data_IF_331845858243
#
_entry.id   IF_331845858243
#
_cell.length_a   1.000
_cell.length_b   1.000
_cell.length_c   1.000
_cell.angle_alpha   90.00
_cell.angle_beta   90.00
_cell.angle_gamma   90.00
#
_symmetry.space_group_name_H-M   'P 1'
#
loop_
_entity.id
_entity.type
_entity.pdbx_description
1 polymer ?
#
# COMPACT_ATOMS: atom_id res chain seq x y z
N UNK A 1 -36.86 -15.07 14.83
CA UNK A 1 -36.84 -16.23 14.01
C UNK A 1 -35.79 -16.95 13.32
N UNK A 2 -35.04 -16.21 12.97
CA UNK A 2 -33.51 -16.71 12.39
C UNK A 2 -32.73 -17.29 12.93
N UNK A 3 -32.09 -16.99 14.29
CA UNK A 3 -31.53 -17.51 14.72
C UNK A 3 -31.38 -19.01 15.40
N UNK A 4 -32.39 -19.44 16.01
CA UNK A 4 -32.22 -20.81 16.55
C UNK A 4 -32.46 -21.92 15.13
N UNK A 5 -32.96 -21.40 14.18
CA UNK A 5 -32.53 -22.81 12.96
C UNK A 5 -31.08 -22.94 12.59
N UNK A 6 -30.54 -21.29 11.80
CA UNK A 6 -29.34 -21.23 11.85
C UNK A 6 -28.05 -21.62 12.66
N UNK A 7 -28.57 -21.80 13.98
CA UNK A 7 -27.35 -22.41 14.79
C UNK A 7 -27.53 -23.82 15.05
N UNK A 8 -28.69 -24.45 14.74
CA UNK A 8 -29.08 -25.71 14.94
C UNK A 8 -28.75 -26.47 13.72
N UNK A 9 -28.60 -26.05 12.50
CA UNK A 9 -27.95 -26.35 10.95
C UNK A 9 -26.61 -25.99 11.38
N UNK A 10 -25.70 -25.30 12.51
CA UNK A 10 -24.45 -24.91 12.20
C UNK A 10 -23.88 -26.58 13.30
N UNK A 11 -24.64 -26.32 14.53
CA UNK A 11 -24.20 -27.53 14.82
C UNK A 11 -24.09 -28.90 14.76
N UNK A 12 -25.47 -29.08 14.25
CA UNK A 12 -25.48 -30.64 13.77
C UNK A 12 -25.16 -30.61 11.50
N UNK A 13 -24.65 -29.94 11.07
CA UNK A 13 -24.37 -29.68 10.03
C UNK A 13 -24.36 -30.83 9.64
N UNK A 14 -23.52 -32.11 9.10
CA UNK A 14 -23.46 -33.21 9.08
C UNK A 14 -24.47 -34.13 9.12
N UNK A 15 -25.17 -34.37 9.91
CA UNK A 15 -26.91 -34.62 10.09
C UNK A 15 -27.98 -34.39 9.57
N UNK A 16 -27.95 -33.02 9.35
CA UNK A 16 -29.00 -32.14 8.73
C UNK A 16 -28.68 -32.22 6.96
N UNK A 17 -27.31 -32.30 6.67
CA UNK A 17 -26.93 -32.04 4.97
C UNK A 17 -27.36 -34.00 4.46
N UNK A 18 -27.04 -34.80 5.56
CA UNK A 18 -27.20 -36.05 5.04
C UNK A 18 -28.66 -36.68 4.87
N UNK A 19 -29.60 -35.98 5.77
CA UNK A 19 -31.08 -35.82 5.76
C UNK A 19 -31.66 -35.05 4.48
N UNK A 20 -30.96 -34.11 4.64
CA UNK A 20 -31.57 -33.14 3.04
C UNK A 20 -30.98 -34.00 1.89
N UNK A 21 -29.72 -34.52 1.63
CA UNK A 21 -29.53 -34.79 0.65
C UNK A 21 -30.30 -35.35 -0.47
N UNK A 22 -30.71 -36.50 0.11
CA UNK A 22 -32.07 -36.80 -1.01
C UNK A 22 -32.47 -35.97 -2.08
N UNK A 23 -33.29 -35.23 -1.11
CA UNK A 23 -34.13 -34.21 -1.40
C UNK A 23 -33.56 -33.06 -2.17
N UNK A 24 -32.43 -32.81 -2.35
CA UNK A 24 -31.84 -31.77 -2.68
C UNK A 24 -30.88 -32.27 -4.55
N UNK A 25 -30.36 -33.83 -4.12
CA UNK A 25 -30.06 -34.42 -5.07
C UNK A 25 -30.92 -34.73 -6.17
N UNK A 26 -32.43 -35.01 -5.36
CA UNK A 26 -33.87 -35.03 -6.61
C UNK A 26 -33.82 -33.56 -7.40
N UNK A 27 -33.78 -32.29 -6.57
CA UNK A 27 -33.98 -31.07 -7.90
C UNK A 27 -32.91 -30.71 -8.29
N UNK A 28 -31.44 -31.40 -7.82
CA UNK A 28 -30.54 -31.12 -8.77
C UNK A 28 -30.70 -31.76 -10.13
N UNK A 29 -31.32 -32.77 -9.87
CA UNK A 29 -31.55 -33.98 -11.24
C UNK A 29 -32.36 -32.65 -12.11
N UNK A 30 -33.53 -32.90 -11.32
CA UNK A 30 -34.65 -31.87 -12.22
C UNK A 30 -34.10 -30.34 -12.90
N UNK A 31 -33.17 -29.58 -12.05
CA UNK A 31 -33.13 -28.38 -12.49
C UNK A 31 -31.14 -28.45 -13.35
N UNK A 32 -30.90 -29.41 -13.33
CA UNK A 32 -29.51 -30.14 -14.61
C UNK A 32 -29.80 -29.71 -15.83
N UNK A 33 -31.06 -30.28 -16.51
CA UNK A 33 -31.41 -29.73 -18.11
C UNK A 33 -31.62 -28.50 -18.24
N UNK A 34 -32.27 -27.69 -17.40
CA UNK A 34 -32.56 -26.54 -17.45
C UNK A 34 -31.80 -25.14 -17.59
N UNK A 35 -30.56 -25.59 -16.66
CA UNK A 35 -29.19 -25.05 -15.93
C UNK A 35 -28.41 -25.33 -17.49
N UNK A 36 -28.45 -26.42 -17.76
CA UNK A 36 -27.29 -26.48 -19.12
C UNK A 36 -27.98 -25.79 -20.32
N UNK A 37 -30.00 -25.87 -20.60
CA UNK A 37 -30.16 -25.13 -21.65
C UNK A 37 -29.90 -22.65 -21.61
N UNK A 38 -30.01 -22.83 -20.33
CA UNK A 38 -29.74 -21.64 -19.73
C UNK A 38 -27.94 -21.09 -20.27
N UNK A 39 -27.34 -21.68 -19.86
CA UNK A 39 -26.12 -21.76 -20.09
C UNK A 39 -25.25 -21.69 -21.49
N UNK A 40 -25.93 -22.97 -22.33
CA UNK A 40 -26.02 -22.56 -23.60
C UNK A 40 -26.81 -21.63 -24.36
N UNK A 41 -27.53 -20.81 -23.86
CA UNK A 41 -28.11 -19.90 -24.33
C UNK A 41 -27.57 -18.29 -24.05
N UNK A 42 -26.84 -18.51 -22.77
CA UNK A 42 -25.77 -17.42 -22.21
C UNK A 42 -24.78 -17.75 -23.40
N UNK A 43 -23.82 -18.70 -23.62
CA UNK A 43 -23.10 -18.80 -24.28
C UNK A 43 -23.19 -18.16 -25.74
N UNK A 44 -24.47 -18.55 -26.05
CA UNK A 44 -24.90 -17.87 -27.63
C UNK A 44 -24.67 -16.67 -27.76
N UNK A 45 -25.46 -16.00 -26.33
CA UNK A 45 -25.64 -14.52 -26.17
C UNK A 45 -24.21 -14.14 -26.24
N UNK A 46 -23.06 -14.62 -25.55
CA UNK A 46 -22.19 -13.90 -25.10
C UNK A 46 -20.88 -14.31 -26.82
N UNK A 47 -20.98 -15.34 -27.48
CA UNK A 47 -20.69 -15.33 -28.61
C UNK A 47 -21.24 -14.44 -29.60
N UNK A 48 -22.22 -14.29 -30.09
CA UNK A 48 -22.78 -12.84 -30.46
C UNK A 48 -21.97 -11.35 -30.18
N UNK A 49 -22.03 -11.68 -28.89
CA UNK A 49 -21.02 -10.10 -28.42
C UNK A 49 -19.83 -10.03 -28.40
N UNK A 50 -19.36 -11.30 -28.95
CA UNK A 50 -18.07 -11.53 -29.00
C UNK A 50 -17.38 -10.87 -27.81
N UNK A 51 -17.67 -11.32 -26.64
CA UNK A 51 -16.93 -11.48 -25.39
C UNK A 51 -16.74 -12.74 -24.91
N UNK A 52 -15.09 -12.56 -24.55
CA UNK A 52 -14.57 -14.29 -24.27
C UNK A 52 -15.44 -14.72 -22.46
N UNK A 53 -15.82 -15.79 -22.68
CA UNK A 53 -16.01 -16.27 -21.33
C UNK A 53 -15.51 -16.71 -20.39
N UNK A 54 -14.00 -16.92 -20.72
CA UNK A 54 -12.99 -17.10 -20.28
C UNK A 54 -11.72 -15.64 -20.02
N UNK A 55 -12.20 -14.73 -20.29
CA UNK A 55 -11.68 -13.42 -19.96
C UNK A 55 -11.54 -13.54 -18.73
N UNK A 56 -10.40 -13.83 -17.92
CA UNK A 56 -10.06 -13.76 -16.38
C UNK A 56 -11.12 -12.74 -15.75
N UNK A 57 -12.21 -13.30 -15.40
CA UNK A 57 -12.42 -12.20 -14.10
C UNK A 57 -12.21 -12.96 -12.70
N UNK A 58 -11.68 -14.12 -12.95
CA UNK A 58 -11.36 -14.61 -11.41
C UNK A 58 -10.40 -14.34 -10.99
N UNK A 59 -9.30 -13.27 -11.33
CA UNK A 59 -8.46 -12.60 -10.47
C UNK A 59 -8.81 -11.97 -9.42
N UNK A 60 -8.30 -12.50 -8.01
CA UNK A 60 -8.66 -11.64 -6.78
C UNK A 60 -8.37 -10.04 -7.10
N UNK A 61 -9.27 -9.34 -6.61
CA UNK A 61 -8.50 -7.53 -6.79
C UNK A 61 -7.61 -7.44 -5.50
N UNK A 62 -7.06 -6.73 -4.63
CA UNK A 62 -6.53 -6.07 -4.04
C UNK A 62 -7.53 -6.20 -3.02
N UNK A 63 -8.92 -5.16 -3.05
CA UNK A 63 -10.42 -5.23 -2.18
C UNK A 63 -10.63 -6.41 -1.81
N UNK A 64 -10.66 -7.36 -2.54
CA UNK A 64 -10.83 -8.87 -2.34
C UNK A 64 -10.30 -9.39 -1.17
N UNK A 65 -8.47 -9.28 -1.68
CA UNK A 65 -7.61 -9.71 -0.21
C UNK A 65 -7.91 -8.84 0.93
N UNK A 66 -8.07 -7.92 1.41
CA UNK A 66 -8.49 -6.89 2.09
C UNK A 66 -9.64 -7.51 2.94
N UNK A 67 -10.70 -7.63 2.16
CA UNK A 67 -11.80 -8.24 2.48
C UNK A 67 -11.43 -9.65 3.38
N UNK A 68 -10.97 -10.45 2.95
CA UNK A 68 -10.57 -11.73 3.39
C UNK A 68 -9.75 -11.53 4.64
N UNK A 69 -8.86 -11.10 4.84
CA UNK A 69 -8.02 -9.97 5.68
C UNK A 69 -8.84 -10.04 7.03
N UNK A 70 -9.74 -9.05 6.73
CA UNK A 70 -10.62 -8.81 7.51
C UNK A 70 -12.04 -9.69 7.89
N UNK A 71 -12.26 -10.60 7.28
CA UNK A 71 -13.19 -11.61 7.70
C UNK A 71 -12.34 -12.74 8.46
N UNK A 72 -11.53 -12.86 8.09
CA UNK A 72 -10.43 -13.93 9.05
C UNK A 72 -9.76 -13.23 10.52
N UNK A 73 -9.97 -11.84 10.60
CA UNK A 73 -9.61 -11.23 11.65
C UNK A 73 -10.61 -11.25 13.13
N UNK A 74 -11.93 -11.18 12.14
CA UNK A 74 -13.41 -11.28 12.85
C UNK A 74 -13.51 -12.48 13.56
N UNK A 75 -12.94 -13.64 12.36
CA UNK A 75 -13.04 -15.02 12.89
C UNK A 75 -11.92 -15.35 13.92
N UNK A 76 -10.92 -14.39 14.55
CA UNK A 76 -9.76 -14.74 15.29
C UNK A 76 -8.63 -15.74 14.77
N UNK A 77 -8.89 -15.80 13.32
CA UNK A 77 -7.63 -16.58 12.83
C UNK A 77 -6.25 -15.34 12.66
N UNK A 78 -6.21 -13.89 12.56
CA UNK A 78 -5.18 -13.26 12.54
C UNK A 78 -5.41 -12.05 13.27
N UNK A 79 -4.23 -11.52 13.94
CA UNK A 79 -4.09 -10.52 14.90
C UNK A 79 -4.49 -9.35 14.41
N UNK A 80 -4.85 -8.08 15.38
CA UNK A 80 -5.15 -6.93 15.19
C UNK A 80 -3.49 -6.21 14.35
N UNK A 81 -2.64 -6.69 14.82
CA UNK A 81 -1.44 -6.06 14.24
C UNK A 81 -0.86 -7.08 12.89
N UNK A 82 -1.62 -8.09 13.36
CA UNK A 82 -1.26 -8.78 11.71
C UNK A 82 -1.93 -7.95 10.73
N UNK A 83 -3.01 -8.10 10.52
CA UNK A 83 -4.08 -7.49 10.22
C UNK A 83 -3.78 -6.09 9.13
N UNK A 84 -3.28 -5.26 10.25
CA UNK A 84 -2.92 -3.90 10.36
C UNK A 84 -1.87 -3.99 9.19
N UNK A 85 -0.51 -4.78 9.58
CA UNK A 85 0.60 -4.98 8.56
C UNK A 85 0.57 -5.33 7.00
N UNK A 86 -0.95 -6.06 7.42
CA UNK A 86 -1.33 -6.61 5.64
C UNK A 86 -0.92 -5.59 4.73
N UNK A 87 -2.47 -4.31 5.45
CA UNK A 87 -2.83 -3.30 4.84
C UNK A 87 -2.05 -2.33 4.74
N UNK A 88 -1.03 -2.18 5.39
CA UNK A 88 0.09 -1.10 5.27
C UNK A 88 1.40 -1.64 4.10
N UNK A 89 1.11 -3.16 4.18
CA UNK A 89 2.03 -3.55 2.73
C UNK A 89 1.28 -3.09 1.61
N UNK A 90 -0.16 -3.21 1.68
CA UNK A 90 -0.44 -2.62 0.49
C UNK A 90 -0.73 -1.28 0.32
N UNK A 91 -0.74 -0.24 1.22
CA UNK A 91 -0.65 0.84 0.92
C UNK A 91 0.95 1.73 0.76
N UNK A 92 1.76 1.03 1.10
CA UNK A 92 3.26 0.91 0.75
C UNK A 92 3.48 0.69 -1.08
N UNK A 93 2.45 -0.07 -1.34
CA UNK A 93 2.70 -0.59 -2.64
C UNK A 93 2.22 0.60 -3.27
N UNK A 94 0.95 1.45 -2.91
CA UNK A 94 0.40 2.81 -3.79
C UNK A 94 1.05 3.58 -3.61
N UNK A 95 1.99 4.08 -2.43
CA UNK A 95 2.38 5.01 -1.66
C UNK A 95 3.25 5.76 -2.66
N UNK A 96 3.05 7.34 -2.82
CA UNK A 96 3.86 8.34 -3.86
C UNK A 96 4.62 8.82 -3.60
N UNK A 97 5.73 9.55 -3.80
CA UNK A 97 6.70 10.26 -3.31
C UNK A 97 5.84 11.39 -2.30
N UNK A 98 4.76 11.81 -3.36
CA UNK A 98 4.15 13.31 -2.35
C UNK A 98 3.63 12.64 -0.89
N UNK A 99 3.11 11.42 -0.79
CA UNK A 99 2.48 10.96 0.08
C UNK A 99 3.43 10.90 1.47
N UNK A 100 4.86 10.51 1.05
CA UNK A 100 6.01 10.80 2.06
C UNK A 100 6.87 12.09 2.47
N UNK A 101 6.70 12.45 1.65
CA UNK A 101 7.60 13.79 1.62
C UNK A 101 7.45 14.83 2.35
N UNK A 102 8.05 16.01 3.19
CA UNK A 102 8.20 16.71 3.59
C UNK A 102 7.95 18.08 2.80
N UNK A 103 6.61 18.76 2.74
CA UNK A 103 6.41 20.24 2.85
C UNK A 103 7.31 21.24 2.80
N UNK A 104 8.03 21.70 1.46
CA UNK A 104 9.19 22.58 1.34
C UNK A 104 8.60 23.92 2.60
N UNK A 105 7.95 24.15 2.88
CA UNK A 105 7.43 25.24 3.87
C UNK A 105 7.87 24.82 5.05
N UNK A 106 7.68 23.39 5.42
CA UNK A 106 8.32 22.99 6.60
C UNK A 106 9.46 22.40 6.94
N UNK A 107 10.72 22.60 5.47
CA UNK A 107 11.92 22.48 5.71
C UNK A 107 12.36 23.37 6.23
N UNK A 108 14.07 22.32 6.84
CA UNK A 108 15.11 23.65 6.89
C UNK A 108 15.78 23.14 6.06
N UNK A 109 16.37 24.64 5.29
CA UNK A 109 17.59 24.89 4.51
C UNK A 109 18.85 25.25 4.67
N UNK A 110 19.70 24.65 3.81
CA UNK A 110 21.12 25.38 4.43
C UNK A 110 21.78 26.21 3.08
N UNK A 111 22.23 27.48 3.46
CA UNK A 111 23.03 28.33 2.46
C UNK A 111 24.21 27.70 2.08
N UNK A 112 24.26 27.56 0.84
CA UNK A 112 25.65 27.25 0.25
C UNK A 112 26.60 28.42 0.81
N UNK A 113 27.31 29.10 1.19
CA UNK A 113 28.16 30.13 1.60
C UNK A 113 28.17 30.51 3.17
N UNK A 114 27.23 29.16 3.91
CA UNK A 114 26.87 29.53 4.99
C UNK A 114 28.60 29.15 5.91
N UNK A 115 29.05 29.57 7.25
CA UNK A 115 30.18 29.38 7.77
C UNK A 115 29.69 27.82 8.74
N UNK A 116 31.10 27.65 8.89
CA UNK A 116 30.64 26.42 9.43
C UNK A 116 30.20 27.01 11.24
N UNK A 117 30.05 27.57 11.80
CA UNK A 117 28.86 28.05 13.08
C UNK A 117 27.98 28.31 12.67
N UNK A 118 27.37 28.78 11.28
CA UNK A 118 26.31 29.44 10.82
C UNK A 118 25.61 27.62 10.88
N UNK A 119 26.05 26.68 9.72
CA UNK A 119 25.54 25.35 10.20
C UNK A 119 25.40 24.55 11.64
N UNK A 120 26.32 24.87 12.79
CA UNK A 120 26.10 24.55 13.86
C UNK A 120 24.69 25.32 14.57
N UNK A 121 24.87 26.25 14.40
CA UNK A 121 23.35 27.40 15.14
C UNK A 121 22.29 26.73 14.41
N UNK A 122 22.69 26.67 12.93
CA UNK A 122 21.05 25.63 12.63
C UNK A 122 20.79 24.28 12.93
N UNK A 123 21.86 24.10 13.19
CA UNK A 123 21.40 22.07 13.94
C UNK A 123 21.30 22.04 14.92
N UNK A 124 21.62 23.24 16.08
CA UNK A 124 21.69 23.15 17.58
C UNK A 124 19.88 23.67 17.55
N UNK A 125 19.28 24.09 16.01
CA UNK A 125 17.70 24.54 16.51
C UNK A 125 16.93 23.68 15.95
N UNK A 126 17.47 23.34 15.10
CA UNK A 126 16.61 22.12 14.27
C UNK A 126 16.82 20.75 14.71
N UNK A 127 17.45 20.26 14.77
CA UNK A 127 18.48 19.26 15.06
C UNK A 127 18.07 17.94 14.05
N UNK A 128 17.75 18.63 12.80
CA UNK A 128 17.82 17.56 11.68
C UNK A 128 19.33 17.06 11.62
N UNK A 129 19.29 15.93 10.65
CA UNK A 129 20.42 14.80 10.22
C UNK A 129 21.27 15.66 8.95
N UNK A 130 19.94 15.98 7.99
CA UNK A 130 19.99 16.32 6.66
C UNK A 130 19.70 17.44 6.39
N UNK A 131 20.50 18.10 5.65
CA UNK A 131 20.19 19.39 4.82
C UNK A 131 20.10 19.62 3.69
N UNK A 132 18.89 20.20 2.81
CA UNK A 132 19.01 20.47 1.38
C UNK A 132 20.12 21.79 1.63
N UNK A 133 21.07 21.64 0.30
CA UNK A 133 21.48 22.56 0.52
C UNK A 133 21.77 23.87 -0.67
N UNK A 134 21.14 24.95 -0.36
CA UNK A 134 20.51 26.03 -1.76
C UNK A 134 21.65 26.78 -2.16
N UNK A 135 21.62 27.31 -3.39
CA UNK A 135 22.27 28.73 -4.02
C UNK A 135 21.32 29.42 -4.57
N UNK A 136 21.29 30.60 -4.30
CA UNK A 136 20.66 31.68 -4.72
C UNK A 136 19.52 31.93 -3.73
N UNK A 137 18.82 30.88 -4.43
CA UNK A 137 16.95 30.49 -4.05
C UNK A 137 16.81 29.15 -3.14
N UNK A 138 16.09 29.11 -2.49
CA UNK A 138 15.28 27.65 -2.04
C UNK A 138 15.10 26.83 -3.06
N UNK A 139 14.74 27.21 -4.09
CA UNK A 139 13.93 26.28 -5.24
C UNK A 139 15.56 25.95 -6.09
N UNK A 140 16.95 26.27 -6.20
CA UNK A 140 17.78 25.98 -6.59
C UNK A 140 18.85 25.19 -5.75
N UNK A 141 17.75 23.87 -5.04
CA UNK A 141 18.62 22.79 -4.90
C UNK A 141 19.96 22.46 -5.15
N UNK A 142 21.21 22.60 -4.76
CA UNK A 142 22.59 22.17 -5.69
C UNK A 142 22.80 20.69 -4.69
N UNK A 143 22.27 20.24 -3.72
CA UNK A 143 22.74 18.97 -2.82
C UNK A 143 22.29 18.94 -1.76
N UNK A 144 22.78 17.88 -0.96
CA UNK A 144 22.59 17.92 0.81
C UNK A 144 23.64 17.95 1.88
N UNK A 145 23.57 17.88 2.80
CA UNK A 145 24.71 17.93 3.62
C UNK A 145 24.29 16.98 4.69
N UNK A 146 24.98 15.83 5.33
CA UNK A 146 24.74 15.38 6.41
C UNK A 146 25.72 15.54 8.06
N UNK A 147 24.74 16.09 8.79
CA UNK A 147 25.60 16.87 9.89
C UNK A 147 26.69 15.53 10.79
N UNK A 148 26.96 14.62 10.12
CA UNK A 148 28.01 13.48 10.44
C UNK A 148 29.58 13.70 9.79
N UNK A 149 29.46 14.40 8.92
CA UNK A 149 30.46 14.49 7.74
C UNK A 149 30.77 15.46 8.31
N UNK A 150 30.00 16.74 9.13
CA UNK A 150 30.96 18.00 9.94
C UNK A 150 31.76 17.93 11.01
N UNK A 151 31.26 16.17 11.79
CA UNK A 151 32.04 15.89 12.69
C UNK A 151 33.35 15.58 12.49
N UNK A 152 34.08 14.99 11.14
CA UNK A 152 35.45 14.68 10.52
C UNK A 152 35.81 15.80 9.78
N UNK A 153 35.39 17.19 9.84
CA UNK A 153 36.03 18.56 8.79
C UNK A 153 36.88 19.27 9.50
N UNK A 154 37.93 19.00 9.74
CA UNK A 154 39.51 19.39 10.61
C UNK A 154 39.36 21.03 9.94
N UNK A 155 39.07 21.44 9.06
CA UNK A 155 39.24 23.45 8.85
C UNK A 155 38.22 23.96 8.78
N UNK A 156 37.58 24.19 10.05
CA UNK A 156 36.46 24.98 10.54
C UNK A 156 36.41 26.43 9.84
N UNK A 157 37.95 26.75 9.98
CA UNK A 157 37.97 28.33 9.15
C UNK A 157 37.82 28.65 8.07
N UNK A 158 37.94 27.65 7.19
CA UNK A 158 38.34 27.55 5.79
C UNK A 158 36.97 26.99 5.36
N UNK A 159 35.95 26.62 6.18
CA UNK A 159 35.06 25.83 6.04
C UNK A 159 34.25 26.13 4.04
N UNK A 160 33.71 24.94 3.75
CA UNK A 160 33.03 25.20 2.49
C UNK A 160 32.42 24.25 2.23
N UNK A 161 30.81 24.52 2.05
CA UNK A 161 29.95 23.34 2.04
C UNK A 161 30.02 22.71 0.55
N UNK A 162 30.27 23.30 -0.02
CA UNK A 162 30.55 22.33 -1.67
C UNK A 162 31.65 21.51 -1.19
N UNK A 163 32.36 21.41 -0.23
CA UNK A 163 33.65 19.88 0.20
C UNK A 163 33.05 19.18 0.62
N UNK A 164 31.93 19.39 1.06
CA UNK A 164 30.98 17.95 1.96
C UNK A 164 29.15 17.81 1.14
N UNK A 165 29.12 18.18 0.24
CA UNK A 165 27.88 18.50 -0.29
C UNK A 165 28.00 16.82 -0.48
N UNK A 166 26.54 16.48 -0.86
CA UNK A 166 26.28 14.98 -1.11
C UNK A 166 25.23 15.53 -2.32
N UNK A 167 25.12 14.36 -3.19
CA UNK A 167 24.52 14.61 -4.82
C UNK A 167 23.18 14.17 -4.29
N UNK A 168 21.98 14.48 -4.63
CA UNK A 168 21.00 14.08 -4.09
C UNK A 168 20.15 13.73 -5.25
N UNK A 169 18.55 12.89 -5.54
CA UNK A 169 18.08 12.50 -6.59
C UNK A 169 16.66 12.91 -6.62
N UNK A 170 16.78 13.57 -8.00
CA UNK A 170 15.63 14.18 -8.34
C UNK A 170 14.63 13.81 -8.43
N UNK A 171 12.95 13.21 -7.91
CA UNK A 171 11.79 12.72 -8.87
C UNK A 171 10.83 14.25 -8.56
N UNK A 172 9.89 13.41 -9.37
CA UNK A 172 8.49 13.66 -9.39
C UNK A 172 7.57 13.14 -7.97
N UNK A 173 6.71 13.70 -7.71
CA UNK A 173 5.95 13.65 -6.53
C UNK A 173 4.94 12.67 -7.39
N UNK A 174 4.47 12.06 -8.09
CA UNK A 174 3.65 10.84 -8.17
C UNK A 174 4.48 9.73 -8.64
N UNK A 175 6.15 9.57 -8.45
CA UNK A 175 6.91 8.52 -8.45
C UNK A 175 6.40 7.44 -7.46
N UNK A 176 5.96 6.31 -7.41
CA UNK A 176 5.92 5.09 -6.30
C UNK A 176 7.35 5.04 -5.47
N UNK A 177 6.85 4.91 -4.12
CA UNK A 177 7.90 4.76 -3.18
C UNK A 177 8.29 3.43 -3.14
N UNK A 178 8.03 2.14 -3.72
CA UNK A 178 8.48 1.01 -4.13
C UNK A 178 9.65 1.45 -5.08
N UNK A 179 9.83 1.85 -6.24
CA UNK A 179 10.53 2.34 -7.31
C UNK A 179 12.15 2.77 -7.21
#
# INVERSE_FOLDING_TARGET
>A
GEIPPKTCATINAEKIALANAKIIYTWMVIATPLIFIMNKLSLGILFLMRVDPNAKSDSYTEEDIRTIVDVSHEDGVIEPEERDMINNVFDFGDATAKDIMVPKVDMSFMNVNYTYQEVIDLYSEDKYTRYPVYEDSTDNVIGMINVKDLLIYDDKEHFNARNVLRSVLFTHEHKKTSD
#
